data_IF_368321944395
#
_entry.id   IF_368321944395
#
_cell.length_a   1.000
_cell.length_b   1.000
_cell.length_c   1.000
_cell.angle_alpha   90.00
_cell.angle_beta   90.00
_cell.angle_gamma   90.00
#
_symmetry.space_group_name_H-M   'P 1'
#
loop_
_entity.id
_entity.type
_entity.pdbx_description
1 polymer ?
#
# COMPACT_ATOMS: atom_id res chain seq x y z
N UNK A 1 -2.78 17.76 -23.63
CA UNK A 1 -2.77 18.18 -22.18
C UNK A 1 -1.84 17.54 -21.85
N UNK A 2 -1.45 18.18 -20.47
CA UNK A 2 0.68 18.42 -19.80
C UNK A 2 0.62 16.31 -19.57
N UNK A 3 1.67 16.53 -19.97
CA UNK A 3 1.76 14.90 -19.85
C UNK A 3 2.01 14.85 -18.42
N UNK A 4 0.87 14.07 -18.01
CA UNK A 4 1.31 13.38 -16.41
C UNK A 4 2.78 12.82 -16.00
N UNK A 5 3.68 13.22 -14.87
CA UNK A 5 4.40 12.44 -14.23
C UNK A 5 4.10 10.85 -13.81
N UNK A 6 4.90 9.91 -14.10
CA UNK A 6 4.44 8.47 -13.83
C UNK A 6 5.14 8.62 -12.58
N UNK A 7 4.64 7.43 -11.72
CA UNK A 7 5.03 7.42 -10.02
C UNK A 7 4.62 6.03 -9.84
N UNK A 8 4.98 5.31 -9.23
CA UNK A 8 4.47 4.08 -8.33
C UNK A 8 3.72 4.69 -6.98
N UNK A 9 2.54 3.87 -7.17
CA UNK A 9 1.30 4.06 -6.31
C UNK A 9 1.82 3.22 -5.11
N UNK A 10 2.45 3.60 -4.04
CA UNK A 10 2.63 2.78 -3.21
C UNK A 10 2.26 3.14 -1.66
N UNK A 11 1.52 1.55 -1.50
CA UNK A 11 0.46 2.23 -0.46
C UNK A 11 1.29 0.86 0.61
N UNK A 12 2.02 1.24 1.90
CA UNK A 12 2.26 0.10 2.95
C UNK A 12 0.86 0.17 3.94
N UNK A 13 0.86 -0.98 4.11
CA UNK A 13 0.24 -1.82 5.57
C UNK A 13 0.88 -1.83 6.70
N UNK A 14 0.59 -1.62 7.85
CA UNK A 14 0.92 -1.04 8.93
C UNK A 14 0.25 -2.35 9.86
N UNK A 15 0.58 -3.54 10.03
CA UNK A 15 -0.07 -4.53 10.30
C UNK A 15 -0.33 -4.63 11.60
N UNK A 16 0.63 -4.01 12.43
CA UNK A 16 0.63 -4.02 13.66
C UNK A 16 -0.13 -2.63 14.57
N UNK A 17 -0.73 -1.48 13.72
CA UNK A 17 -1.64 -0.73 14.07
C UNK A 17 -3.05 -0.91 13.49
N UNK A 18 -2.92 -1.30 12.22
CA UNK A 18 -4.17 -1.95 11.22
C UNK A 18 -4.60 -0.73 10.46
N UNK A 19 -2.98 -0.21 10.38
CA UNK A 19 -3.39 1.03 9.42
C UNK A 19 -2.88 1.00 7.84
N UNK A 20 -3.02 1.93 7.00
CA UNK A 20 -2.43 1.96 5.89
C UNK A 20 -1.96 3.80 5.14
N UNK A 21 -0.98 3.68 4.54
CA UNK A 21 -0.15 4.88 4.32
C UNK A 21 -0.21 4.85 2.49
N UNK A 22 -0.27 5.71 1.77
CA UNK A 22 -0.02 5.78 0.73
C UNK A 22 0.67 7.28 0.44
N UNK A 23 1.80 6.39 -0.82
CA UNK A 23 2.55 7.51 -1.68
C UNK A 23 2.70 7.76 -2.77
N UNK A 24 3.14 8.54 -3.53
CA UNK A 24 3.73 8.32 -4.90
C UNK A 24 5.19 8.50 -4.97
N UNK A 25 6.29 7.06 -5.42
CA UNK A 25 7.31 7.53 -5.74
C UNK A 25 7.33 7.66 -7.00
N UNK A 26 8.57 8.73 -7.40
CA UNK A 26 9.09 8.97 -8.83
C UNK A 26 10.30 8.15 -9.03
N UNK A 27 10.64 8.15 -10.15
CA UNK A 27 12.07 7.49 -10.99
C UNK A 27 12.87 7.62 -10.42
N UNK A 28 13.36 8.65 -9.58
CA UNK A 28 14.46 9.32 -9.11
C UNK A 28 14.32 8.30 -7.53
N UNK A 29 13.23 8.11 -6.65
CA UNK A 29 12.87 7.32 -5.75
C UNK A 29 12.99 8.52 -4.64
N UNK A 30 11.95 9.57 -5.22
CA UNK A 30 11.14 10.85 -4.01
C UNK A 30 10.42 10.30 -4.12
N UNK A 31 10.01 10.10 -2.55
CA UNK A 31 8.88 10.01 -1.93
C UNK A 31 7.65 11.39 -1.89
N UNK A 32 6.87 11.24 -2.27
CA UNK A 32 5.44 12.29 -1.97
C UNK A 32 4.83 11.40 -1.05
N UNK A 33 4.29 11.95 -0.17
CA UNK A 33 3.57 11.38 1.28
C UNK A 33 1.89 11.76 0.22
N UNK A 34 0.52 11.39 0.70
CA UNK A 34 -0.45 11.59 -0.25
C UNK A 34 -1.15 11.69 1.28
N UNK A 35 -1.77 10.12 1.29
CA UNK A 35 -2.77 10.07 2.49
C UNK A 35 -2.13 9.35 3.82
N UNK A 36 -3.20 9.18 4.90
CA UNK A 36 -2.89 7.48 5.91
C UNK A 36 -4.00 7.58 6.73
N UNK A 37 -4.43 6.38 6.99
CA UNK A 37 -5.60 5.76 7.65
C UNK A 37 -5.16 6.54 9.32
N UNK A 38 -6.61 6.44 10.06
CA UNK A 38 -6.52 6.40 11.38
C UNK A 38 -6.08 5.09 11.56
N UNK A 39 -5.02 4.99 13.03
CA UNK A 39 -4.96 3.46 13.30
C UNK A 39 -6.29 2.48 13.52
N UNK A 40 -6.58 1.50 13.70
CA UNK A 40 -7.68 0.54 13.61
C UNK A 40 -8.63 0.37 12.23
N UNK A 41 -8.32 1.40 11.45
CA UNK A 41 -8.81 1.78 9.93
C UNK A 41 -9.26 0.01 9.23
N UNK A 42 -8.02 -1.13 9.56
CA UNK A 42 -8.55 -2.16 9.47
C UNK A 42 -8.86 -3.40 10.49
N UNK A 43 -9.28 -2.53 11.58
CA UNK A 43 -9.41 -3.77 12.48
C UNK A 43 -11.08 -4.29 12.28
N UNK A 44 -11.77 -3.79 11.26
CA UNK A 44 -13.19 -4.71 11.03
C UNK A 44 -13.10 -6.35 10.42
N UNK A 45 -11.70 -6.67 9.99
CA UNK A 45 -11.54 -8.15 9.45
C UNK A 45 -11.24 -8.46 10.50
N UNK A 46 -10.74 -8.34 12.07
CA UNK A 46 -10.66 -8.62 12.67
C UNK A 46 -11.55 -10.39 13.30
N UNK A 47 -11.61 -11.49 13.47
CA UNK A 47 -12.84 -12.01 14.11
C UNK A 47 -13.58 -12.64 12.93
N UNK A 48 -13.29 -12.49 12.42
CA UNK A 48 -14.43 -12.71 10.97
C UNK A 48 -14.04 -13.93 10.07
N UNK A 49 -14.61 -14.44 9.09
CA UNK A 49 -14.52 -15.91 8.65
C UNK A 49 -13.69 -15.07 6.99
N UNK A 50 -12.94 -16.56 7.07
CA UNK A 50 -11.32 -16.32 5.83
C UNK A 50 -11.75 -15.56 4.67
N UNK A 51 -13.18 -15.66 4.40
CA UNK A 51 -13.89 -15.61 3.03
C UNK A 51 -14.16 -13.46 3.15
N UNK A 52 -14.91 -13.59 4.53
CA UNK A 52 -15.42 -11.66 4.89
C UNK A 52 -13.98 -11.21 5.36
N UNK A 53 -13.14 -11.61 5.90
CA UNK A 53 -11.35 -11.10 5.60
C UNK A 53 -10.88 -10.63 4.84
N UNK A 54 -10.95 -12.06 3.44
CA UNK A 54 -10.32 -11.44 2.44
C UNK A 54 -11.39 -10.55 1.55
N UNK A 55 -12.63 -10.63 1.45
CA UNK A 55 -14.08 -9.36 1.11
C UNK A 55 -13.36 -8.32 1.52
N UNK A 56 -13.50 -7.38 2.95
CA UNK A 56 -13.44 -6.52 3.48
C UNK A 56 -11.84 -6.13 2.63
N UNK A 57 -11.08 -6.58 3.19
CA UNK A 57 -9.71 -6.28 2.95
C UNK A 57 -9.68 -6.00 1.66
N UNK A 58 -10.11 -6.45 0.29
CA UNK A 58 -10.11 -6.24 -0.94
C UNK A 58 -10.75 -5.17 -1.17
N UNK A 59 -12.13 -5.10 -0.70
CA UNK A 59 -13.16 -3.31 -0.79
C UNK A 59 -12.61 -2.77 0.15
N UNK A 60 -11.57 -2.50 1.29
CA UNK A 60 -10.87 -1.50 1.82
C UNK A 60 -9.72 -0.93 1.04
N UNK A 61 -8.86 -1.75 0.45
CA UNK A 61 -7.57 -1.65 -0.33
C UNK A 61 -8.22 -0.98 -1.73
N UNK A 62 -9.62 -1.25 -1.98
CA UNK A 62 -9.38 -0.74 -3.35
C UNK A 62 -9.99 0.24 -3.29
N UNK A 63 -10.69 0.79 -2.06
CA UNK A 63 -11.12 2.36 -1.59
C UNK A 63 -9.69 2.88 -1.61
N UNK A 64 -8.62 2.65 -0.94
CA UNK A 64 -7.27 2.95 -0.80
C UNK A 64 -6.59 3.63 -2.47
N UNK A 65 -6.70 2.36 -3.07
CA UNK A 65 -6.03 3.01 -4.24
C UNK A 65 -7.21 4.11 -4.90
N UNK A 66 -8.27 4.19 -4.96
CA UNK A 66 -9.00 5.21 -5.80
C UNK A 66 -8.53 6.53 -5.06
N UNK A 67 -8.59 6.62 -3.42
CA UNK A 67 -7.87 7.73 -2.74
C UNK A 67 -6.87 8.34 -3.26
N UNK A 68 -5.92 7.20 -3.68
CA UNK A 68 -4.30 7.34 -3.82
C UNK A 68 -4.27 7.98 -5.41
N UNK A 69 -5.05 7.51 -6.22
CA UNK A 69 -5.11 7.77 -7.44
C UNK A 69 -5.63 9.47 -7.75
N UNK A 70 -6.84 9.81 -6.97
CA UNK A 70 -6.95 11.29 -7.09
C UNK A 70 -6.13 12.11 -6.20
N UNK A 71 -5.14 11.85 -5.63
CA UNK A 71 -4.50 12.51 -4.63
C UNK A 71 -3.20 12.64 -5.77
N UNK A 72 -2.45 11.68 -6.65
CA UNK A 72 -1.64 12.00 -7.54
C UNK A 72 -2.15 12.97 -8.86
N UNK A 73 -3.09 12.51 -9.04
CA UNK A 73 -3.79 13.04 -10.53
C UNK A 73 -4.10 15.07 -9.88
N UNK A 74 -4.54 15.22 -9.07
CA UNK A 74 -4.47 16.80 -8.04
C UNK A 74 -3.21 17.28 -8.25
N UNK A 75 -1.71 16.21 -8.15
CA UNK A 75 -0.48 16.80 -8.24
C UNK A 75 0.20 16.63 -9.47
N UNK A 76 -0.68 16.46 -10.75
CA UNK A 76 -0.21 16.30 -11.52
C UNK A 76 0.58 14.60 -12.15
N UNK A 77 0.57 14.08 -11.28
CA UNK A 77 1.07 12.58 -11.42
C UNK A 77 0.11 12.04 -11.63
N UNK A 78 0.57 10.07 -12.10
CA UNK A 78 -0.14 9.14 -12.66
C UNK A 78 0.51 7.88 -12.13
N UNK A 79 -0.10 6.85 -11.44
CA UNK A 79 -0.03 5.84 -11.31
C UNK A 79 0.87 4.56 -12.61
N UNK A 80 1.92 4.60 -12.88
CA UNK A 80 2.35 3.58 -13.74
C UNK A 80 2.05 2.29 -13.21
N UNK A 81 2.65 1.88 -11.50
CA UNK A 81 2.44 0.65 -11.27
C UNK A 81 1.90 0.95 -9.90
N UNK A 82 1.51 -0.13 -9.44
CA UNK A 82 0.82 -0.01 -8.25
C UNK A 82 0.82 -1.17 -6.66
N UNK A 83 1.92 -0.52 -5.67
CA UNK A 83 2.56 -1.24 -4.81
C UNK A 83 2.02 -1.35 -3.96
N UNK A 84 1.61 -2.65 -3.21
CA UNK A 84 1.28 -3.45 -1.97
C UNK A 84 2.81 -3.38 -1.14
N UNK A 85 2.90 -2.88 -0.09
CA UNK A 85 4.29 -3.55 0.78
C UNK A 85 2.95 -3.58 2.54
N UNK A 86 2.75 -5.10 2.82
CA UNK A 86 2.54 -5.14 4.28
C UNK A 86 4.18 -5.44 5.01
N UNK A 87 4.26 -5.21 6.32
CA UNK A 87 4.93 -5.05 7.24
C UNK A 87 5.24 -6.24 7.48
N UNK A 88 4.22 -7.27 7.88
CA UNK A 88 3.92 -8.84 8.01
C UNK A 88 2.77 -9.33 7.72
N UNK A 89 2.58 -10.50 7.90
CA UNK A 89 1.10 -11.21 7.46
C UNK A 89 0.35 -10.43 8.14
N UNK A 90 -1.42 -10.30 7.97
CA UNK A 90 -2.21 -10.21 8.67
C UNK A 90 -2.70 -10.90 9.73
N UNK A 91 -2.53 -10.09 10.89
CA UNK A 91 -2.61 -10.75 12.26
C UNK A 91 -3.95 -11.45 12.54
N UNK A 92 -4.03 -12.46 13.29
CA UNK A 92 -5.88 -12.98 13.28
C UNK A 92 -5.99 -13.15 12.30
N UNK A 93 -5.34 -13.86 11.28
CA UNK A 93 -6.33 -14.63 9.85
C UNK A 93 -5.29 -15.51 9.63
N UNK A 94 -6.00 -16.21 8.72
CA UNK A 94 -5.04 -17.26 8.21
C UNK A 94 -3.68 -17.06 7.28
N UNK A 95 -2.77 -17.96 7.12
CA UNK A 95 -1.29 -17.63 6.65
C UNK A 95 -1.45 -17.41 5.50
N UNK A 96 -2.81 -17.71 4.86
CA UNK A 96 -3.26 -17.68 3.48
C UNK A 96 -3.66 -16.39 2.48
N UNK A 97 -4.26 -15.64 3.61
CA UNK A 97 -5.16 -14.42 3.50
C UNK A 97 -4.41 -13.75 2.72
N UNK A 98 -2.91 -13.12 3.35
CA UNK A 98 -2.32 -12.52 2.37
C UNK A 98 -1.94 -12.69 0.88
N UNK A 99 -1.34 -14.08 0.52
CA UNK A 99 -1.97 -14.73 -0.72
C UNK A 99 -2.48 -14.29 -1.51
N UNK A 100 -3.97 -14.51 -0.59
CA UNK A 100 -5.70 -14.90 -1.47
C UNK A 100 -5.91 -13.05 -1.35
N UNK A 101 -5.53 -12.19 -0.98
CA UNK A 101 -5.35 -10.83 -1.44
C UNK A 101 -5.01 -10.38 -2.47
N UNK A 102 -3.56 -10.62 -2.64
CA UNK A 102 -2.13 -9.99 -3.51
C UNK A 102 -2.41 -10.73 -4.72
N UNK A 103 -3.00 -11.89 -4.58
CA UNK A 103 -3.42 -12.51 -6.11
C UNK A 103 -4.72 -12.41 -6.52
N UNK A 104 -5.77 -11.20 -5.94
CA UNK A 104 -6.90 -10.60 -6.53
C UNK A 104 -6.21 -9.30 -7.07
N UNK A 105 -5.78 -8.68 -6.25
CA UNK A 105 -5.23 -7.17 -7.06
C UNK A 105 -4.03 -7.41 -8.43
N UNK A 106 -3.33 -8.53 -8.44
CA UNK A 106 -2.10 -9.19 -9.33
C UNK A 106 -3.42 -9.75 -10.34
N UNK A 107 -4.53 -10.57 -10.21
CA UNK A 107 -5.34 -10.99 -10.95
C UNK A 107 -5.98 -10.22 -12.40
N UNK A 108 -6.30 -8.85 -11.44
CA UNK A 108 -7.52 -8.52 -11.79
C UNK A 108 -7.60 -6.83 -12.05
N UNK A 109 -6.57 -6.06 -11.33
CA UNK A 109 -5.99 -5.21 -11.97
C UNK A 109 -4.95 -4.90 -13.19
N UNK A 110 -4.82 -5.00 -14.73
CA UNK A 110 -4.12 -4.90 -15.70
C UNK A 110 -3.25 -3.32 -15.75
N UNK A 111 -4.39 -2.18 -15.39
CA UNK A 111 -4.00 -1.05 -16.18
C UNK A 111 -4.48 0.35 -14.84
N UNK A 112 -3.24 0.06 -14.00
CA UNK A 112 -1.98 -0.03 -13.98
C UNK A 112 -1.60 -1.04 -13.00
N UNK A 113 -1.05 -2.05 -13.60
CA UNK A 113 -0.38 -3.36 -12.75
C UNK A 113 -0.61 -3.31 -11.70
N UNK A 114 -0.03 -4.35 -10.71
CA UNK A 114 0.10 -4.26 -9.36
C UNK A 114 0.90 -5.62 -8.88
N UNK A 115 1.70 -5.09 -7.89
CA UNK A 115 2.71 -5.73 -7.60
C UNK A 115 2.83 -5.82 -5.49
N UNK A 116 2.71 -6.99 -5.40
CA UNK A 116 2.36 -6.66 -3.52
C UNK A 116 4.13 -7.31 -3.01
N UNK A 117 4.31 -7.11 -1.88
CA UNK A 117 5.68 -7.15 -1.06
C UNK A 117 4.99 -7.78 0.22
N UNK A 118 6.16 -8.58 0.70
CA UNK A 118 6.44 -8.55 2.31
C UNK A 118 7.61 -8.07 2.44
N UNK A 119 7.43 -7.27 3.77
CA UNK A 119 8.86 -6.96 4.15
C UNK A 119 9.20 -8.15 4.82
N UNK A 120 10.90 -8.44 4.72
CA UNK A 120 11.31 -9.72 4.90
C UNK A 120 11.70 -9.68 6.94
N UNK A 121 11.28 -10.53 7.94
CA UNK A 121 11.54 -10.39 9.00
C UNK A 121 12.82 -9.41 9.88
N UNK A 122 13.44 -10.05 9.01
CA UNK A 122 15.41 -9.72 9.49
C UNK A 122 15.60 -8.34 9.08
N UNK A 123 14.61 -7.44 8.45
CA UNK A 123 14.83 -6.32 7.58
C UNK A 123 15.49 -5.37 8.98
N UNK A 124 15.76 -4.83 8.27
CA UNK A 124 16.54 -3.23 9.25
C UNK A 124 14.97 -2.03 8.40
N UNK A 125 14.72 -1.15 9.58
CA UNK A 125 13.72 0.04 9.04
C UNK A 125 14.47 0.99 7.62
N UNK A 126 15.69 1.24 8.32
CA UNK A 126 16.69 1.82 7.32
C UNK A 126 16.55 1.47 5.78
N UNK A 127 16.28 -0.11 5.47
CA UNK A 127 17.11 -0.89 4.68
C UNK A 127 16.06 -1.96 4.25
N UNK A 128 14.77 -1.82 4.21
CA UNK A 128 13.47 -3.07 4.30
C UNK A 128 13.91 -3.77 2.81
N UNK A 129 13.63 -5.18 3.14
CA UNK A 129 13.66 -6.35 2.18
C UNK A 129 12.42 -6.52 2.00
N UNK A 130 12.49 -6.91 0.45
CA UNK A 130 10.83 -7.02 0.09
C UNK A 130 10.67 -8.27 -0.55
N UNK A 131 9.97 -9.05 0.11
CA UNK A 131 9.46 -10.63 -0.39
C UNK A 131 8.29 -10.82 -1.60
N UNK A 132 8.79 -10.67 -2.70
CA UNK A 132 6.91 -11.14 -3.59
C UNK A 132 6.28 -11.49 -3.17
N UNK A 133 5.12 -11.00 -3.23
CA UNK A 133 3.70 -12.11 -2.57
C UNK A 133 3.18 -12.50 -4.12
N UNK A 134 3.02 -11.62 -4.78
CA UNK A 134 2.10 -11.52 -6.27
C UNK A 134 2.89 -10.12 -7.13
N UNK A 135 2.98 -10.35 -8.53
CA UNK A 135 2.76 -9.53 -9.52
C UNK A 135 4.39 -9.54 -10.06
N UNK A 136 4.83 -8.62 -10.95
CA UNK A 136 6.16 -8.17 -11.04
C UNK A 136 6.29 -6.44 -11.61
N UNK A 137 7.32 -6.53 -10.75
CA UNK A 137 7.70 -5.08 -10.88
C UNK A 137 8.40 -4.72 -12.28
N UNK A 138 8.69 -4.16 -13.37
CA UNK A 138 9.86 -3.43 -14.07
C UNK A 138 11.19 -2.77 -13.65
N UNK A 139 12.55 -3.57 -13.80
CA UNK A 139 13.72 -3.83 -13.11
C UNK A 139 14.10 -1.90 -12.36
N UNK A 140 13.65 -0.92 -13.50
CA UNK A 140 14.11 0.61 -13.06
C UNK A 140 12.89 0.75 -12.23
N UNK A 141 11.62 0.47 -11.52
CA UNK A 141 10.71 0.77 -10.94
C UNK A 141 10.78 0.49 -9.62
N UNK A 142 11.42 -1.14 -9.82
CA UNK A 142 12.37 -1.71 -8.49
C UNK A 142 13.41 -1.03 -7.91
N UNK A 143 14.31 -0.51 -8.60
CA UNK A 143 15.21 0.46 -8.06
C UNK A 143 14.76 1.62 -7.19
N UNK A 144 13.43 2.04 -8.49
CA UNK A 144 13.13 3.43 -7.69
C UNK A 144 12.35 3.10 -5.71
N UNK A 145 11.53 2.25 -5.72
CA UNK A 145 10.79 1.52 -5.08
C UNK A 145 12.22 1.44 -3.89
N UNK A 146 13.18 0.54 -4.10
CA UNK A 146 14.39 0.40 -3.19
C UNK A 146 15.13 1.56 -2.50
N UNK A 147 15.02 2.78 -3.42
CA UNK A 147 15.40 4.35 -3.14
C UNK A 147 14.36 4.94 -1.87
N UNK A 148 13.01 4.62 -2.54
CA UNK A 148 12.30 5.58 -2.08
C UNK A 148 11.53 5.27 -0.76
N UNK A 149 11.80 4.17 -1.04
CA UNK A 149 10.65 3.29 0.17
C UNK A 149 11.27 3.34 1.20
N UNK A 150 12.22 3.65 2.22
CA UNK A 150 12.97 4.09 3.26
C UNK A 150 12.56 5.18 3.51
N UNK A 151 12.57 6.36 2.57
CA UNK A 151 12.09 7.56 3.23
C UNK A 151 10.51 7.58 3.26
N UNK A 152 9.53 6.81 2.65
CA UNK A 152 8.30 6.27 2.97
C UNK A 152 8.05 6.30 4.60
N UNK A 153 8.72 5.31 4.85
CA UNK A 153 8.58 4.46 5.78
C UNK A 153 8.98 5.71 7.40
N UNK A 154 10.16 6.24 7.02
CA UNK A 154 11.01 7.47 7.87
C UNK A 154 9.90 8.24 8.45
N UNK A 155 8.75 8.67 7.02
CA UNK A 155 7.95 9.81 6.58
C UNK A 155 6.54 9.36 7.71
N UNK A 156 6.47 8.02 7.98
CA UNK A 156 5.25 7.29 8.72
C UNK A 156 5.26 7.88 10.39
N UNK A 157 6.13 8.47 10.82
CA UNK A 157 6.63 8.85 12.66
C UNK A 157 6.52 10.49 12.41
N UNK A 158 6.25 10.94 11.35
CA UNK A 158 6.34 12.21 11.07
C UNK A 158 5.07 12.98 11.49
N UNK A 159 4.67 14.01 11.89
CA UNK A 159 3.50 13.98 12.57
C UNK A 159 2.18 14.97 11.67
N UNK A 160 2.65 15.46 10.19
CA UNK A 160 2.16 16.51 9.24
C UNK A 160 2.22 15.93 7.61
N UNK A 161 2.81 14.79 7.59
CA UNK A 161 3.35 14.95 6.14
C UNK A 161 2.17 14.06 5.76
N UNK A 162 1.23 13.27 5.92
CA UNK A 162 0.23 12.42 5.47
C UNK A 162 -1.03 13.54 5.85
N UNK A 163 -1.83 13.49 4.27
CA UNK A 163 -3.19 13.85 4.58
C UNK A 163 -4.08 12.51 5.48
N UNK A 164 -4.75 12.76 6.73
CA UNK A 164 -5.70 11.49 7.35
C UNK A 164 -6.77 11.58 6.86
N UNK A 165 -7.17 10.45 6.48
CA UNK A 165 -8.51 9.86 6.09
C UNK A 165 -9.21 8.90 7.56
N UNK A 166 -10.41 10.39 7.90
CA UNK A 166 -10.83 9.57 8.91
C UNK A 166 -12.32 8.82 8.29
N UNK A 167 -12.35 7.36 9.24
CA UNK A 167 -13.61 6.35 8.58
C UNK A 167 -14.31 6.75 9.39
N UNK A 168 -15.98 6.76 8.63
CA UNK A 168 -16.96 6.80 9.28
C UNK A 168 -17.40 5.55 10.45
N UNK A 169 -17.86 5.68 11.44
CA UNK A 169 -17.82 4.63 12.59
C UNK A 169 -19.18 3.86 11.67
N UNK A 170 -18.79 3.11 11.58
CA UNK A 170 -19.26 1.50 11.90
C UNK A 170 -21.00 1.31 12.30
N UNK A 171 -22.27 1.84 12.25
CA UNK A 171 -23.40 1.81 12.67
C UNK A 171 -23.28 0.28 13.64
N UNK A 172 -23.08 -0.17 14.55
CA UNK A 172 -22.92 -1.37 15.66
C UNK A 172 -24.75 -1.53 15.68
#
# INVERSE_FOLDING_TARGET
>A
MPNKQPVLLTVLIETATLRWYVAGIDQEGTTTPLLCSQEGDLSPYIGESFDEQASFLRHRLSGVLQRGCDRLWGKMMKPFEIVFVADNPFPEADEDLTQRVADHFDQWMTSPPVVFFLIEAESKPCSPKLSTVAGQIPAQWREALDKGFPSMITKCGEKDPWELVVSKPHAT
#
